data_IF_643774585626
#
_entry.id   IF_643774585626
#
_cell.length_a   1.000
_cell.length_b   1.000
_cell.length_c   1.000
_cell.angle_alpha   90.00
_cell.angle_beta   90.00
_cell.angle_gamma   90.00
#
_symmetry.space_group_name_H-M   'P 1'
#
loop_
_entity.id
_entity.type
_entity.pdbx_description
1 polymer ?
#
# COMPACT_ATOMS: atom_id res chain seq x y z
N UNK A 1 -13.11 14.78 -17.35
CA UNK A 1 -13.82 14.20 -16.13
C UNK A 1 -12.27 13.51 -15.45
N UNK A 2 -11.95 14.04 -14.19
CA UNK A 2 -10.60 13.70 -13.67
C UNK A 2 -11.07 12.32 -13.51
N UNK A 3 -9.99 11.43 -13.98
CA UNK A 3 -10.05 9.76 -13.32
C UNK A 3 -10.21 9.79 -12.02
N UNK A 4 -10.48 9.00 -11.29
CA UNK A 4 -10.48 8.87 -9.85
C UNK A 4 -9.54 8.08 -9.69
N UNK A 5 -8.11 8.21 -8.89
CA UNK A 5 -7.24 7.43 -9.12
C UNK A 5 -7.31 5.80 -8.32
N UNK A 6 -7.76 6.07 -7.48
CA UNK A 6 -9.11 4.58 -6.96
C UNK A 6 -9.51 3.88 -8.25
N UNK A 7 -9.79 4.11 -9.59
CA UNK A 7 -10.54 3.59 -10.45
C UNK A 7 -10.12 2.62 -10.78
N UNK A 8 -10.22 1.02 -11.15
CA UNK A 8 -9.62 0.18 -11.96
C UNK A 8 -11.05 -0.94 -11.99
N UNK A 9 -10.99 -1.20 -13.62
CA UNK A 9 -11.68 -1.92 -14.75
C UNK A 9 -11.38 -3.48 -14.65
N UNK A 10 -11.54 -3.60 -13.44
CA UNK A 10 -11.04 -5.52 -13.12
C UNK A 10 -12.55 -5.86 -12.51
N UNK A 11 -12.32 -7.25 -11.90
CA UNK A 11 -13.18 -8.32 -11.32
C UNK A 11 -13.20 -7.91 -10.08
N UNK A 12 -14.36 -8.94 -9.20
CA UNK A 12 -13.86 -9.58 -7.83
C UNK A 12 -12.33 -9.80 -7.70
N UNK A 13 -11.85 -11.08 -8.41
CA UNK A 13 -11.02 -12.16 -7.78
C UNK A 13 -9.65 -11.38 -8.18
N UNK A 14 -9.38 -10.30 -9.40
CA UNK A 14 -8.39 -9.46 -9.31
C UNK A 14 -8.15 -8.36 -8.70
N UNK A 15 -9.36 -7.44 -7.83
CA UNK A 15 -9.25 -6.56 -6.68
C UNK A 15 -8.87 -7.34 -5.26
N UNK A 16 -8.96 -8.76 -5.34
CA UNK A 16 -8.78 -9.67 -4.31
C UNK A 16 -7.47 -9.43 -4.57
N UNK A 17 -6.87 -9.99 -5.60
CA UNK A 17 -5.04 -10.29 -5.83
C UNK A 17 -4.35 -9.00 -5.70
N UNK A 18 -4.80 -7.78 -5.95
CA UNK A 18 -4.30 -6.79 -5.90
C UNK A 18 -4.12 -6.14 -4.45
N UNK A 19 -4.98 -6.20 -3.70
CA UNK A 19 -5.06 -5.76 -2.17
C UNK A 19 -4.27 -6.87 -1.22
N UNK A 20 -4.24 -8.21 -1.37
CA UNK A 20 -3.32 -8.72 -1.28
C UNK A 20 -1.85 -8.88 -1.26
N UNK A 21 -1.46 -8.25 -1.70
CA UNK A 21 0.20 -7.91 -2.41
C UNK A 21 0.92 -7.58 -1.13
N UNK A 22 1.72 -7.86 -0.57
CA UNK A 22 2.67 -7.80 0.29
C UNK A 22 2.93 -6.24 0.40
N UNK A 23 3.63 -5.38 1.47
CA UNK A 23 3.49 -4.04 1.95
C UNK A 23 2.59 -3.08 1.87
N UNK A 24 1.30 -3.56 1.02
CA UNK A 24 -0.13 -2.53 1.33
C UNK A 24 -0.34 -2.90 2.67
N UNK A 25 -1.08 -1.15 3.13
CA UNK A 25 -1.35 -0.85 4.56
C UNK A 25 -3.02 -1.37 4.72
N UNK A 26 -3.28 -1.14 6.23
CA UNK A 26 -4.77 -0.92 6.58
C UNK A 26 -5.41 0.44 5.58
N UNK A 27 -6.59 -0.31 5.31
CA UNK A 27 -7.52 0.86 4.46
C UNK A 27 -6.88 1.24 3.07
N UNK A 28 -6.04 -0.09 2.45
CA UNK A 28 -5.80 -0.11 1.16
C UNK A 28 -6.94 0.14 0.57
N UNK A 29 -7.47 0.80 -0.53
CA UNK A 29 -8.98 0.94 -1.09
C UNK A 29 -8.66 0.53 -2.72
N UNK A 30 -9.52 -0.03 -3.45
CA UNK A 30 -9.57 0.59 -4.81
C UNK A 30 -11.45 0.54 -5.39
N UNK A 31 -11.59 1.35 -6.23
CA UNK A 31 -12.83 1.13 -7.09
C UNK A 31 -13.34 0.70 -8.45
N UNK A 32 -13.99 -0.27 -8.55
CA UNK A 32 -14.30 -1.19 -9.29
C UNK A 32 -15.63 -1.45 -10.06
N UNK A 33 -16.01 -1.37 -11.41
CA UNK A 33 -17.52 -1.89 -11.94
C UNK A 33 -18.02 -2.98 -10.68
N UNK A 34 -19.60 -2.78 -10.45
CA UNK A 34 -20.29 -3.96 -9.72
C UNK A 34 -20.84 -4.90 -11.08
N UNK A 35 -19.98 -6.32 -11.76
CA UNK A 35 -20.86 -6.83 -12.66
C UNK A 35 -21.54 -7.29 -11.50
N UNK A 36 -23.31 -7.03 -11.77
CA UNK A 36 -24.25 -7.51 -11.00
C UNK A 36 -25.16 -8.71 -11.62
N UNK A 37 -25.32 -9.07 -10.79
CA UNK A 37 -26.32 -10.82 -11.40
C UNK A 37 -27.36 -10.28 -12.36
N UNK A 38 -28.23 -10.84 -12.84
CA UNK A 38 -29.44 -10.49 -13.29
C UNK A 38 -30.19 -10.09 -12.51
N UNK A 39 -30.87 -10.54 -11.29
CA UNK A 39 -31.67 -9.64 -10.07
C UNK A 39 -31.22 -8.41 -9.87
N UNK A 40 -29.99 -7.60 -10.04
CA UNK A 40 -29.61 -6.21 -9.63
C UNK A 40 -30.04 -5.82 -11.02
N UNK A 41 -29.99 -6.08 -12.31
CA UNK A 41 -30.60 -5.21 -13.62
C UNK A 41 -31.88 -4.89 -13.64
N UNK A 42 -32.57 -5.77 -12.56
CA UNK A 42 -33.92 -5.87 -12.57
C UNK A 42 -34.29 -4.31 -11.46
N UNK A 43 -33.48 -4.14 -10.85
CA UNK A 43 -33.89 -3.22 -9.50
C UNK A 43 -33.56 -1.69 -9.95
N UNK A 44 -32.46 -1.14 -10.66
CA UNK A 44 -31.91 -0.22 -11.52
C UNK A 44 -31.23 -0.56 -12.99
N UNK A 45 -31.70 -0.70 -14.12
CA UNK A 45 -31.17 -0.92 -15.21
C UNK A 45 -30.31 -0.22 -16.18
N UNK A 46 -30.73 1.24 -15.63
CA UNK A 46 -30.02 2.42 -15.93
C UNK A 46 -28.85 2.98 -15.58
N UNK A 47 -28.85 2.98 -14.70
CA UNK A 47 -27.47 2.87 -13.57
C UNK A 47 -26.40 2.11 -13.06
N UNK A 48 -25.07 2.61 -13.25
CA UNK A 48 -24.13 1.73 -12.89
C UNK A 48 -23.72 1.75 -11.42
N UNK A 49 -23.91 0.60 -10.46
CA UNK A 49 -23.44 0.04 -9.77
C UNK A 49 -22.32 0.00 -9.35
N UNK A 50 -21.27 0.49 -8.37
CA UNK A 50 -19.91 0.17 -7.93
C UNK A 50 -19.65 -0.72 -6.89
N UNK A 51 -18.28 -1.35 -6.60
CA UNK A 51 -17.99 -2.32 -5.74
C UNK A 51 -16.79 -0.99 -5.20
N UNK A 52 -16.61 -0.80 -3.63
CA UNK A 52 -15.43 -0.72 -3.07
C UNK A 52 -14.97 -1.41 -2.30
N UNK A 53 -13.47 -2.16 -2.53
CA UNK A 53 -12.88 -2.98 -2.43
C UNK A 53 -11.74 -2.51 -1.08
N UNK A 54 -11.55 -3.14 0.05
CA UNK A 54 -11.11 -2.13 0.91
C UNK A 54 -10.36 -3.71 1.58
N UNK A 55 -9.02 -3.47 1.97
CA UNK A 55 -7.84 -4.60 3.17
C UNK A 55 -8.31 -3.70 4.37
N UNK A 56 -8.61 -4.51 5.24
CA UNK A 56 -8.75 -4.59 6.53
C UNK A 56 -8.07 -5.29 7.38
N UNK A 57 -6.67 -4.40 8.26
CA UNK A 57 -6.05 -5.58 9.26
C UNK A 57 -7.39 -6.15 10.29
N UNK A 58 -6.88 -7.35 10.59
CA UNK A 58 -7.51 -7.98 11.84
C UNK A 58 -6.50 -8.67 12.87
N UNK A 59 -6.76 -8.48 13.84
CA UNK A 59 -6.18 -9.64 14.99
C UNK A 59 -6.94 -10.27 15.53
N UNK A 60 -6.66 -11.80 15.64
CA UNK A 60 -6.99 -13.12 15.98
C UNK A 60 -6.81 -12.71 17.87
N UNK A 61 -7.66 -13.45 18.83
CA UNK A 61 -7.45 -13.54 20.09
C UNK A 61 -6.03 -13.85 20.78
N UNK A 62 -4.64 -14.31 19.95
CA UNK A 62 -3.56 -13.97 20.12
C UNK A 62 -2.55 -12.98 20.21
N UNK A 63 -3.20 -11.79 18.81
CA UNK A 63 -2.69 -10.85 18.78
C UNK A 63 -1.73 -11.15 17.88
N UNK A 64 -2.02 -11.95 17.09
CA UNK A 64 -1.13 -12.52 15.46
C UNK A 64 -2.38 -11.25 14.27
N UNK A 65 -1.55 -10.61 13.62
CA UNK A 65 -1.99 -9.65 12.47
C UNK A 65 -2.03 -10.37 11.40
N UNK A 66 -3.22 -10.34 11.00
CA UNK A 66 -4.12 -10.68 9.70
C UNK A 66 -4.81 -9.44 8.59
N UNK A 67 -5.55 -10.14 7.75
CA UNK A 67 -5.85 -9.21 7.26
C UNK A 67 -7.19 -9.60 5.95
N UNK A 68 -8.23 -9.15 6.38
CA UNK A 68 -9.26 -9.42 5.09
C UNK A 68 -9.97 -8.44 4.02
N UNK A 69 -10.04 -9.27 3.01
CA UNK A 69 -10.45 -7.95 1.76
C UNK A 69 -12.34 -7.98 2.43
N UNK A 70 -12.82 -6.86 1.99
CA UNK A 70 -14.03 -6.06 2.22
C UNK A 70 -14.44 -5.56 1.18
N UNK A 71 -15.66 -5.59 0.32
CA UNK A 71 -16.89 -5.51 -0.58
C UNK A 71 -17.70 -5.05 -0.26
N UNK A 72 -17.84 -3.25 -0.35
CA UNK A 72 -18.58 -3.23 -0.09
C UNK A 72 -19.54 -2.63 -1.45
N UNK A 73 -20.75 -2.50 -1.67
CA UNK A 73 -21.41 -2.58 -2.96
C UNK A 73 -21.84 -0.80 -2.48
N UNK A 74 -21.94 -0.35 -4.01
CA UNK A 74 -22.21 1.23 -4.01
C UNK A 74 -23.92 1.28 -4.90
N UNK A 75 -24.17 1.76 -4.13
CA UNK A 75 -25.28 1.42 -5.27
C UNK A 75 -25.84 3.36 -5.14
N UNK A 76 -26.54 3.25 -6.37
CA UNK A 76 -27.06 4.72 -7.10
C UNK A 76 -28.40 4.81 -6.38
N UNK A 77 -28.79 5.86 -6.40
CA UNK A 77 -30.11 7.05 -5.66
C UNK A 77 -30.97 6.42 -6.99
N UNK A 78 -32.25 6.25 -6.86
CA UNK A 78 -33.53 6.35 -7.76
C UNK A 78 -33.15 8.17 -8.14
N UNK A 79 -33.32 8.11 -9.21
CA UNK A 79 -32.87 9.92 -10.08
C UNK A 79 -31.89 10.40 -10.22
N UNK A 80 -30.90 9.64 -9.68
CA UNK A 80 -29.04 9.43 -10.04
C UNK A 80 -28.76 10.49 -9.09
N UNK A 81 -29.64 10.76 -7.96
CA UNK A 81 -29.15 12.62 -7.06
C UNK A 81 -28.16 11.73 -6.86
N UNK A 82 -27.29 10.46 -6.01
CA UNK A 82 -26.70 10.47 -5.81
C UNK A 82 -25.97 8.99 -5.04
N UNK A 83 -25.09 8.76 -4.47
CA UNK A 83 -24.84 7.22 -4.34
C UNK A 83 -24.43 6.77 -2.75
N UNK A 84 -24.57 5.67 -2.30
CA UNK A 84 -24.68 5.14 -1.02
C UNK A 84 -24.18 3.88 -0.73
N UNK A 85 -23.49 3.40 0.49
CA UNK A 85 -23.41 1.85 0.71
C UNK A 85 -24.13 1.44 1.82
N UNK A 86 -24.56 2.66 2.42
CA UNK A 86 -25.86 1.99 3.25
C UNK A 86 -26.88 3.15 3.29
N UNK A 87 -28.43 2.91 2.93
CA UNK A 87 -29.52 4.21 2.93
C UNK A 87 -29.45 5.61 3.88
N UNK A 88 -28.78 4.79 4.99
CA UNK A 88 -28.91 5.47 5.93
C UNK A 88 -27.79 7.26 5.90
N UNK A 89 -26.69 6.91 5.12
CA UNK A 89 -25.66 8.05 4.79
C UNK A 89 -25.87 7.94 3.05
N UNK A 90 -26.53 9.05 2.47
CA UNK A 90 -25.93 9.23 0.98
C UNK A 90 -25.18 10.06 0.78
N UNK A 91 -24.77 10.07 -0.30
CA UNK A 91 -23.82 11.17 -1.00
C UNK A 91 -24.07 11.68 -2.25
N UNK A 92 -23.76 12.89 -2.64
CA UNK A 92 -23.72 13.58 -4.07
C UNK A 92 -23.11 12.95 -5.14
N UNK A 93 -21.19 12.51 -4.95
CA UNK A 93 -20.92 12.06 -5.50
C UNK A 93 -19.94 11.41 -4.92
N UNK A 94 -19.22 10.47 -5.65
CA UNK A 94 -18.32 9.06 -5.22
C UNK A 94 -16.88 9.62 -4.47
N UNK A 95 -16.65 11.09 -4.80
CA UNK A 95 -15.36 11.70 -4.26
C UNK A 95 -15.99 11.68 -2.96
N UNK A 96 -17.30 12.26 -2.79
CA UNK A 96 -17.88 13.00 -1.47
C UNK A 96 -17.92 11.50 -0.29
N UNK A 97 -18.14 10.81 -1.29
CA UNK A 97 -18.28 9.16 -0.40
C UNK A 97 -16.81 8.69 -0.10
N UNK A 98 -16.05 8.87 -0.26
CA UNK A 98 -14.68 8.46 -0.14
C UNK A 98 -14.33 9.39 0.65
N UNK A 99 -14.23 10.93 0.54
CA UNK A 99 -13.54 11.66 1.36
C UNK A 99 -14.06 11.43 3.00
N UNK A 100 -15.57 10.88 2.98
CA UNK A 100 -16.49 10.58 3.99
C UNK A 100 -15.55 9.59 4.92
N UNK A 101 -15.15 8.50 3.98
CA UNK A 101 -14.76 7.31 4.98
C UNK A 101 -13.07 7.26 5.18
N UNK A 102 -12.90 8.54 4.29
CA UNK A 102 -10.96 8.67 4.61
C UNK A 102 -11.10 9.79 5.74
N UNK A 103 -12.05 10.73 6.16
CA UNK A 103 -11.99 10.87 7.70
C UNK A 103 -12.44 11.08 8.53
N UNK A 104 -13.04 10.57 8.39
CA UNK A 104 -14.80 10.11 9.21
C UNK A 104 -15.31 8.89 9.67
N UNK A 105 -14.63 7.81 9.62
CA UNK A 105 -15.16 6.37 9.28
C UNK A 105 -15.84 6.47 11.22
N UNK A 106 -16.82 6.84 11.48
CA UNK A 106 -18.19 6.43 12.47
C UNK A 106 -18.23 5.12 12.72
N UNK A 107 -18.11 4.36 10.89
CA UNK A 107 -17.90 2.79 11.10
C UNK A 107 -16.49 2.62 10.89
N UNK A 108 -15.76 2.23 12.31
CA UNK A 108 -14.82 1.55 12.13
C UNK A 108 -14.52 0.37 11.50
N UNK A 109 -15.65 -0.06 10.70
CA UNK A 109 -15.19 -1.28 10.23
C UNK A 109 -15.15 -0.97 8.49
N UNK A 110 -15.45 -0.04 8.14
CA UNK A 110 -14.75 0.84 6.87
C UNK A 110 -14.16 2.27 6.62
N UNK A 111 -12.86 1.98 7.27
CA UNK A 111 -11.57 3.23 6.98
C UNK A 111 -10.69 3.21 5.84
N UNK A 112 -10.98 4.45 5.14
CA UNK A 112 -10.28 4.08 3.76
C UNK A 112 -8.97 5.01 3.92
N UNK A 113 -7.57 4.67 3.56
CA UNK A 113 -6.54 5.48 3.99
C UNK A 113 -5.93 5.72 2.82
N UNK A 114 -5.26 5.28 1.72
CA UNK A 114 -4.92 4.73 0.32
C UNK A 114 -5.50 4.30 -0.40
N UNK A 115 -5.48 5.15 -1.74
CA UNK A 115 -5.67 4.51 -2.97
C UNK A 115 -5.04 3.13 -3.34
N UNK A 116 -5.26 2.14 -3.74
CA UNK A 116 -4.22 0.94 -4.13
C UNK A 116 -3.68 1.54 -5.55
N UNK A 117 -2.16 1.50 -5.19
CA UNK A 117 -1.44 1.96 -6.77
C UNK A 117 -1.33 1.19 -7.64
N UNK A 118 -1.33 1.84 -9.00
CA UNK A 118 -1.13 1.33 -10.02
C UNK A 118 -0.47 0.21 -10.71
N UNK A 119 0.79 1.05 -9.59
CA UNK A 119 2.41 0.06 -10.29
C UNK A 119 2.47 -0.61 -8.81
N UNK A 120 2.64 -1.56 -8.74
CA UNK A 120 3.02 -2.65 -7.49
C UNK A 120 4.32 -2.50 -7.55
N UNK A 121 5.43 -2.02 -6.22
CA UNK A 121 6.52 -1.78 -6.01
C UNK A 121 6.66 -2.61 -5.09
N UNK A 122 6.90 -3.93 -5.46
CA UNK A 122 7.51 -5.31 -4.15
C UNK A 122 8.37 -4.34 -2.80
N UNK A 123 8.08 -4.91 -1.72
CA UNK A 123 8.99 -4.61 -0.63
C UNK A 123 10.11 -5.05 -0.74
N UNK A 124 11.00 -4.69 -0.29
CA UNK A 124 12.49 -4.85 -1.05
C UNK A 124 13.25 -6.48 -0.11
N UNK A 125 13.88 -7.42 -0.92
CA UNK A 125 13.76 -8.63 0.01
C UNK A 125 15.30 -8.43 0.33
N UNK A 126 15.27 -8.98 1.23
CA UNK A 126 16.52 -8.73 2.90
C UNK A 126 17.74 -8.71 1.85
N UNK A 127 17.48 -10.45 1.14
CA UNK A 127 18.67 -11.08 0.15
C UNK A 127 19.08 -10.05 -0.63
N UNK A 128 18.30 -9.45 -1.38
CA UNK A 128 18.96 -8.03 -2.00
C UNK A 128 19.45 -7.15 -1.97
N UNK A 129 19.60 -7.31 -0.57
CA UNK A 129 20.65 -6.50 0.22
C UNK A 129 22.17 -7.10 0.68
N UNK A 130 21.53 -8.66 1.07
CA UNK A 130 23.62 -9.37 1.07
C UNK A 130 24.26 -9.34 0.43
N UNK A 131 25.42 -8.43 0.61
CA UNK A 131 26.84 -8.46 0.18
C UNK A 131 27.48 -9.63 0.61
N UNK A 132 28.16 -10.02 -0.43
CA UNK A 132 29.30 -11.09 0.18
C UNK A 132 30.53 -10.25 0.66
N UNK A 133 30.81 -10.43 2.01
CA UNK A 133 32.21 -9.79 2.80
C UNK A 133 33.04 -9.60 2.45
N UNK A 134 33.88 -10.59 1.46
CA UNK A 134 34.99 -10.18 0.82
C UNK A 134 34.63 -9.67 -0.65
N UNK A 135 33.88 -9.11 -0.93
CA UNK A 135 33.60 -8.25 -1.86
C UNK A 135 33.56 -6.65 -1.21
N UNK A 136 33.53 -6.13 0.15
CA UNK A 136 33.97 -5.08 0.72
C UNK A 136 35.24 -4.82 0.90
N UNK A 137 35.75 -3.72 0.43
CA UNK A 137 37.20 -3.06 0.64
C UNK A 137 37.05 -1.98 1.71
N UNK A 138 37.60 -2.29 2.97
CA UNK A 138 37.63 -1.30 4.12
C UNK A 138 38.75 -0.17 3.81
N UNK A 139 38.39 0.67 3.84
CA UNK A 139 39.74 2.02 3.40
C UNK A 139 40.22 2.42 4.76
N UNK A 140 39.53 2.50 5.87
CA UNK A 140 39.96 2.84 6.82
C UNK A 140 39.20 2.44 8.58
N UNK A 141 39.77 2.22 9.03
CA UNK A 141 39.59 1.72 10.70
C UNK A 141 39.48 3.30 11.66
N UNK A 142 38.38 4.14 11.39
CA UNK A 142 38.12 5.01 12.21
C UNK A 142 38.38 4.46 13.63
N UNK A 143 38.02 3.64 14.38
CA UNK A 143 37.84 3.35 15.40
C UNK A 143 37.15 1.57 16.11
N UNK A 144 37.39 1.21 17.44
CA UNK A 144 36.64 0.23 17.95
C UNK A 144 36.13 0.42 19.13
N UNK A 145 34.62 -0.56 19.49
CA UNK A 145 33.93 0.07 20.84
C UNK A 145 33.90 -1.08 21.07
N UNK A 146 33.22 -1.55 22.28
CA UNK A 146 32.61 -3.21 22.89
C UNK A 146 31.52 -3.40 22.12
N UNK A 147 30.68 -2.95 21.22
CA UNK A 147 29.46 -3.27 20.54
C UNK A 147 29.97 -3.02 19.03
N UNK A 148 31.45 -2.85 18.54
CA UNK A 148 31.63 -3.19 16.98
C UNK A 148 33.21 -1.94 16.28
N UNK A 149 33.07 -2.32 15.29
CA UNK A 149 34.07 -1.10 14.62
C UNK A 149 33.40 -0.13 13.88
N UNK A 150 33.89 0.96 13.68
CA UNK A 150 33.46 2.20 13.16
C UNK A 150 34.69 2.45 12.21
N UNK A 151 34.20 2.79 10.66
CA UNK A 151 34.60 2.86 9.53
C UNK A 151 34.62 3.97 8.28
N UNK A 152 35.47 4.72 8.03
CA UNK A 152 35.16 5.56 6.81
C UNK A 152 34.27 5.36 5.84
N UNK A 153 33.25 6.09 5.18
CA UNK A 153 32.02 5.61 4.03
C UNK A 153 32.37 5.75 3.32
N UNK A 154 33.56 5.25 3.06
CA UNK A 154 34.07 4.48 1.16
C UNK A 154 34.61 3.00 1.26
N UNK A 155 33.17 2.45 1.09
CA UNK A 155 33.56 0.92 0.99
C UNK A 155 33.14 0.72 -0.46
N UNK A 156 34.42 0.43 -0.65
CA UNK A 156 34.49 -0.15 -2.41
C UNK A 156 33.95 -1.45 -3.01
N UNK A 157 33.35 -1.90 -4.14
CA UNK A 157 32.48 -2.91 -4.25
C UNK A 157 33.89 -3.65 -5.27
N UNK A 158 34.50 -4.53 -4.77
CA UNK A 158 36.00 -4.78 -5.62
C UNK A 158 34.73 -6.23 -7.35
N UNK A 159 34.02 -6.26 -6.71
CA UNK A 159 32.75 -6.91 -7.98
C UNK A 159 32.01 -6.03 -8.80
N UNK A 160 32.41 -5.86 -10.07
CA UNK A 160 31.00 -5.67 -10.83
C UNK A 160 29.34 -5.39 -10.23
N UNK A 161 29.69 -7.16 -10.22
CA UNK A 161 28.62 -7.66 -9.78
C UNK A 161 27.48 -6.93 -8.57
N UNK A 162 28.29 -6.78 -7.48
CA UNK A 162 27.77 -6.36 -6.11
C UNK A 162 27.45 -4.65 -6.50
N UNK A 163 28.37 -4.37 -7.31
CA UNK A 163 28.00 -2.72 -7.46
C UNK A 163 26.59 -1.71 -7.72
N UNK A 164 25.99 -3.11 -7.86
CA UNK A 164 24.32 -2.69 -8.18
C UNK A 164 23.57 -2.68 -6.74
N UNK A 165 23.90 -3.99 -6.41
CA UNK A 165 22.98 -4.03 -4.71
C UNK A 165 23.80 -3.25 -3.74
N UNK A 166 25.35 -2.70 -3.84
CA UNK A 166 25.58 -1.79 -3.07
C UNK A 166 24.85 -0.07 -3.60
N UNK A 167 24.80 0.39 -5.08
CA UNK A 167 23.95 1.61 -4.88
C UNK A 167 22.71 1.53 -4.62
N UNK A 168 22.31 -0.03 -4.50
CA UNK A 168 20.39 0.05 -4.12
C UNK A 168 20.26 0.23 -2.10
N UNK A 169 21.75 -0.51 -1.89
CA UNK A 169 21.89 -0.04 -0.23
C UNK A 169 22.04 0.93 0.23
N UNK A 170 23.00 1.49 -0.85
CA UNK A 170 23.24 3.18 -0.81
C UNK A 170 21.56 4.23 -0.66
N UNK A 171 21.41 3.68 -1.99
CA UNK A 171 19.75 4.91 -1.98
C UNK A 171 18.57 4.41 -0.90
N UNK A 172 18.58 3.08 -0.49
CA UNK A 172 17.71 2.83 0.61
C UNK A 172 18.24 3.69 1.74
N UNK A 173 19.58 3.18 2.15
CA UNK A 173 20.09 4.40 3.61
C UNK A 173 19.65 5.63 3.45
N UNK A 174 19.94 6.41 2.04
CA UNK A 174 19.55 7.50 1.93
C UNK A 174 18.27 8.29 2.21
N UNK A 175 17.61 7.05 1.74
CA UNK A 175 15.99 7.23 2.19
C UNK A 175 15.55 7.40 3.36
N UNK A 176 16.08 5.97 4.36
CA UNK A 176 16.02 5.97 5.69
C UNK A 176 16.31 7.02 6.70
N UNK A 177 17.88 7.52 6.03
CA UNK A 177 18.49 8.57 6.98
C UNK A 177 17.06 9.29 7.42
N UNK A 178 17.05 9.25 9.07
CA UNK A 178 17.05 10.30 9.62
C UNK A 178 18.29 11.26 9.34
N UNK A 179 17.77 12.07 9.48
CA UNK A 179 19.20 13.38 9.34
C UNK A 179 19.72 13.20 10.55
N UNK A 180 20.88 12.10 10.50
CA UNK A 180 22.06 11.80 11.56
C UNK A 180 22.95 12.71 10.98
N UNK A 181 23.75 13.56 12.52
CA UNK A 181 25.05 14.43 12.03
C UNK A 181 25.87 13.81 11.25
N UNK A 182 26.89 14.30 10.56
CA UNK A 182 27.71 13.80 9.98
C UNK A 182 28.41 13.07 10.60
N UNK A 183 28.34 11.64 9.69
CA UNK A 183 29.19 10.35 10.63
C UNK A 183 28.76 9.39 11.41
N UNK A 184 27.34 9.14 11.30
CA UNK A 184 26.45 7.68 11.31
C UNK A 184 25.43 7.23 10.70
N UNK A 185 25.62 6.10 9.91
CA UNK A 185 25.03 5.09 9.33
C UNK A 185 24.92 3.25 10.29
N UNK A 186 24.09 3.51 11.07
CA UNK A 186 24.33 1.86 11.49
C UNK A 186 23.62 1.18 9.92
N UNK A 187 24.30 0.29 10.01
CA UNK A 187 23.82 -1.38 9.29
C UNK A 187 23.10 -2.16 9.93
#
# INVERSE_FOLDING_TARGET
AASLDCWFEIDRLESERLLRMPGLENGTYLLRPHYSRQADQLLQPHLPSYSLSVRCDTFDSNGTRGFVIRHYRILPMENGAGFYVSPQRTFATLPDLLAHYQQDSDDRQMVLARPCPRKYIPPPNFRDFEINRAHIEISELIGSGSFGTFMLNECWSKSRKSRATFRRIKEFLEDFAIEGEAGYVAL
#
